data_IF_988926515277
#
_entry.id   IF_988926515277
#
_cell.length_a   1.000
_cell.length_b   1.000
_cell.length_c   1.000
_cell.angle_alpha   90.00
_cell.angle_beta   90.00
_cell.angle_gamma   90.00
#
_symmetry.space_group_name_H-M   'P 1'
#
loop_
_entity.id
_entity.type
_entity.pdbx_description
1 polymer ?
#
# COMPACT_ATOMS: atom_id res chain seq x y z
N UNK A 1 6.49 1.32 -8.84
CA UNK A 1 5.17 0.41 -9.43
C UNK A 1 4.69 0.59 -10.29
N UNK A 2 4.28 1.66 -10.82
CA UNK A 2 3.24 2.18 -12.30
C UNK A 2 4.17 1.78 -13.23
N UNK A 3 5.66 1.76 -13.23
CA UNK A 3 6.25 1.52 -14.91
C UNK A 3 6.71 -0.10 -14.39
N UNK A 4 7.11 -0.16 -13.39
CA UNK A 4 6.90 -1.96 -13.24
C UNK A 4 5.31 -2.91 -13.96
N UNK A 5 4.41 -2.41 -13.19
CA UNK A 5 3.30 -2.89 -13.62
C UNK A 5 3.12 -3.06 -15.15
N UNK A 6 3.04 -5.03 -15.27
CA UNK A 6 2.84 -5.52 -16.85
C UNK A 6 1.23 -5.25 -17.33
N UNK A 7 0.04 -5.48 -16.15
CA UNK A 7 -0.98 -4.96 -16.09
C UNK A 7 -1.62 -4.02 -16.56
N UNK A 8 -2.27 -3.39 -17.01
CA UNK A 8 -2.52 -1.91 -17.77
C UNK A 8 -3.74 -1.30 -16.69
N UNK A 9 -4.56 -2.35 -16.12
CA UNK A 9 -5.83 -2.40 -14.77
C UNK A 9 -5.13 -1.75 -13.56
N UNK A 10 -3.63 -2.53 -13.38
CA UNK A 10 -2.97 -2.39 -12.33
C UNK A 10 -2.00 -1.31 -12.11
N UNK A 11 -1.65 -0.61 -13.59
CA UNK A 11 -1.05 0.38 -13.91
C UNK A 11 -1.80 2.03 -13.46
N UNK A 12 -3.38 1.35 -14.17
CA UNK A 12 -3.99 2.41 -14.27
C UNK A 12 -4.74 2.77 -12.47
N UNK A 13 -4.96 2.36 -11.37
CA UNK A 13 -5.47 1.79 -10.57
C UNK A 13 -3.38 2.49 -9.78
N UNK A 14 -2.64 2.37 -9.90
CA UNK A 14 -1.58 3.58 -9.25
C UNK A 14 -1.31 4.27 -9.80
N UNK A 15 -1.73 4.31 -11.18
CA UNK A 15 -1.86 6.35 -11.54
C UNK A 15 -2.67 7.08 -10.47
N UNK A 16 -4.07 6.28 -10.24
CA UNK A 16 -5.09 7.08 -9.62
C UNK A 16 -4.54 6.98 -8.32
N UNK A 17 -4.06 6.12 -7.43
CA UNK A 17 -3.80 5.98 -6.45
C UNK A 17 -2.80 7.58 -5.60
N UNK A 18 -1.72 7.63 -7.05
CA UNK A 18 -0.58 8.29 -7.10
C UNK A 18 -1.33 9.85 -7.17
N UNK A 19 -2.14 10.14 -7.77
CA UNK A 19 -3.04 11.60 -7.67
C UNK A 19 -3.80 11.73 -6.16
N UNK A 20 -4.37 10.71 -6.09
CA UNK A 20 -4.82 10.88 -4.43
C UNK A 20 -3.63 11.02 -3.32
N UNK A 21 -2.61 10.59 -3.60
CA UNK A 21 -1.57 10.36 -2.60
C UNK A 21 -1.11 11.68 -2.68
N UNK A 22 -1.08 12.40 -3.59
CA UNK A 22 -0.69 14.07 -3.98
C UNK A 22 -1.54 14.61 -3.06
N UNK A 23 -3.35 14.66 -2.98
CA UNK A 23 -4.29 15.10 -2.14
C UNK A 23 -3.72 15.36 -1.36
N UNK A 24 -3.93 13.77 -0.46
CA UNK A 24 -3.63 13.61 1.21
C UNK A 24 -2.58 14.39 1.56
N UNK A 25 -1.00 14.53 1.07
CA UNK A 25 -0.29 15.53 1.62
C UNK A 25 -0.58 16.57 1.65
N UNK A 26 -1.50 17.43 -0.08
CA UNK A 26 -1.97 18.95 0.63
C UNK A 26 -2.89 18.85 2.00
N UNK A 27 -3.53 17.48 1.96
CA UNK A 27 -4.94 17.25 3.33
C UNK A 27 -3.84 17.62 4.62
N UNK A 28 -2.82 16.78 5.10
CA UNK A 28 -2.05 16.63 6.25
C UNK A 28 -1.09 18.14 6.19
N UNK A 29 -0.47 18.63 5.02
CA UNK A 29 -0.31 19.72 5.22
C UNK A 29 -1.00 21.20 6.00
N UNK A 30 -2.28 20.87 5.47
CA UNK A 30 -3.35 21.74 6.01
C UNK A 30 -3.47 21.73 7.62
N UNK A 31 -3.58 20.51 7.78
CA UNK A 31 -4.22 19.76 9.50
C UNK A 31 -2.68 20.36 10.11
N UNK A 32 -1.56 20.56 9.48
CA UNK A 32 -0.09 21.18 10.18
C UNK A 32 -0.33 22.55 10.21
N UNK A 33 -0.48 22.98 9.16
CA UNK A 33 -0.66 24.33 9.66
C UNK A 33 -1.81 24.95 10.17
N UNK A 34 -3.20 24.30 10.07
CA UNK A 34 -3.81 24.77 11.73
C UNK A 34 -3.58 24.21 12.55
N UNK A 35 -2.72 22.80 13.20
CA UNK A 35 -2.16 22.59 14.25
C UNK A 35 -0.64 24.26 14.37
N UNK A 36 -0.90 24.62 13.95
CA UNK A 36 0.88 25.61 14.21
C UNK A 36 2.11 24.72 13.86
N UNK A 37 2.06 23.89 13.03
CA UNK A 37 3.12 23.44 12.61
C UNK A 37 3.59 23.05 10.96
N UNK A 38 5.21 23.07 11.64
CA UNK A 38 5.53 22.96 9.86
C UNK A 38 5.69 21.35 9.07
N UNK A 39 5.20 21.46 7.92
CA UNK A 39 5.10 20.27 7.07
C UNK A 39 6.64 19.56 6.93
N UNK A 40 7.40 19.74 7.66
CA UNK A 40 8.98 19.40 7.39
C UNK A 40 8.84 18.04 7.89
N UNK A 41 8.14 17.03 7.29
CA UNK A 41 8.39 14.96 7.55
C UNK A 41 9.47 14.58 7.94
N UNK A 42 9.90 13.94 8.73
CA UNK A 42 11.02 12.94 9.02
C UNK A 42 10.86 11.53 8.17
N UNK A 43 11.79 10.87 7.16
CA UNK A 43 11.82 9.59 6.71
C UNK A 43 10.96 8.54 7.67
N UNK A 44 10.08 8.53 7.19
CA UNK A 44 9.51 6.98 7.91
C UNK A 44 9.99 5.72 6.64
N UNK A 45 11.14 5.04 8.13
CA UNK A 45 11.70 4.05 8.23
C UNK A 45 11.07 2.96 7.63
N UNK A 46 9.66 2.72 8.47
CA UNK A 46 8.87 1.72 8.13
C UNK A 46 8.67 1.95 6.60
N UNK A 47 7.77 3.18 6.14
CA UNK A 47 7.63 2.72 4.86
C UNK A 47 7.97 2.63 3.34
N UNK A 48 9.82 3.52 3.84
CA UNK A 48 11.19 3.31 3.24
C UNK A 48 11.43 1.95 2.86
N UNK A 49 11.21 1.00 4.19
CA UNK A 49 11.68 -0.44 4.03
C UNK A 49 10.61 -1.03 3.12
N UNK A 50 9.31 -1.14 3.60
CA UNK A 50 8.37 -1.69 2.57
C UNK A 50 8.61 -1.17 0.31
N UNK A 51 8.92 0.03 0.31
CA UNK A 51 9.44 0.26 -0.39
C UNK A 51 11.08 -0.35 -1.12
N UNK A 52 11.93 -0.27 -0.58
CA UNK A 52 13.30 -0.84 -1.13
C UNK A 52 12.72 -2.63 -0.80
N UNK A 53 11.99 -3.39 0.28
CA UNK A 53 12.30 -4.90 -0.27
C UNK A 53 11.36 -5.07 -1.92
N UNK A 54 10.28 -4.16 -2.24
CA UNK A 54 9.83 -4.18 -3.40
C UNK A 54 10.76 -4.20 -4.47
N UNK A 55 11.49 -3.08 -4.27
CA UNK A 55 12.54 -2.99 -5.34
C UNK A 55 13.85 -4.16 -5.49
N UNK A 56 14.30 -4.63 -4.44
CA UNK A 56 15.39 -5.71 -4.68
C UNK A 56 14.16 -7.30 -5.20
N UNK A 57 13.06 -7.20 -4.57
CA UNK A 57 12.59 -8.64 -4.82
C UNK A 57 11.96 -8.30 -6.35
N UNK A 58 11.85 -7.22 -6.70
CA UNK A 58 11.48 -6.96 -8.34
C UNK A 58 13.08 -7.36 -9.33
N UNK A 59 13.73 -7.59 -8.91
CA UNK A 59 14.68 -7.44 -10.00
C UNK A 59 14.72 -9.12 -10.34
N UNK A 60 14.37 -10.30 -9.34
CA UNK A 60 14.40 -11.26 -9.42
C UNK A 60 13.38 -12.22 -9.91
N UNK A 61 12.23 -11.32 -10.34
CA UNK A 61 10.82 -11.73 -10.72
C UNK A 61 10.61 -11.88 -12.39
N UNK A 62 9.66 -13.00 -12.77
CA UNK A 62 9.35 -12.43 -13.69
C UNK A 62 8.50 -11.89 -13.73
N UNK A 63 7.62 -11.57 -14.90
CA UNK A 63 6.96 -10.74 -15.14
C UNK A 63 5.40 -10.81 -14.74
N UNK A 64 5.41 -12.15 -15.22
CA UNK A 64 3.94 -13.16 -14.36
C UNK A 64 3.36 -12.99 -12.98
N UNK A 65 4.77 -12.88 -12.77
CA UNK A 65 4.97 -12.69 -10.83
C UNK A 65 4.92 -11.70 -10.10
N UNK A 66 5.95 -10.62 -10.88
CA UNK A 66 5.87 -8.84 -10.53
C UNK A 66 4.54 -8.56 -10.10
N UNK A 67 3.51 -8.88 -11.14
CA UNK A 67 2.53 -7.83 -11.13
C UNK A 67 1.68 -8.09 -9.25
N UNK A 68 2.01 -9.59 -9.55
CA UNK A 68 1.05 -10.08 -7.84
C UNK A 68 2.13 -9.56 -6.79
N UNK A 69 3.08 -9.36 -7.07
CA UNK A 69 4.20 -8.78 -5.72
C UNK A 69 3.89 -7.24 -5.54
N UNK A 70 4.01 -6.83 -6.92
CA UNK A 70 3.24 -5.05 -6.51
C UNK A 70 2.37 -5.03 -6.03
N UNK A 71 0.88 -6.02 -6.32
CA UNK A 71 -0.28 -5.85 -5.92
C UNK A 71 -0.12 -6.01 -4.11
N UNK A 72 0.64 -6.95 -3.54
CA UNK A 72 0.88 -7.50 -2.29
C UNK A 72 1.64 -6.58 -1.51
N UNK A 73 2.88 -5.83 -1.98
CA UNK A 73 3.54 -4.76 -1.63
C UNK A 73 2.82 -3.10 -1.39
N UNK A 74 1.71 -3.10 -2.63
CA UNK A 74 0.77 -1.67 -2.78
C UNK A 74 -0.34 -2.37 -1.16
N UNK A 75 -1.26 -3.11 -1.32
CA UNK A 75 -1.56 -3.72 -0.09
C UNK A 75 -0.79 -2.98 1.08
N UNK A 76 0.44 -3.86 1.60
CA UNK A 76 1.03 -3.77 2.84
C UNK A 76 1.04 -1.80 3.29
N UNK A 77 1.39 -1.42 1.95
CA UNK A 77 1.81 0.34 2.29
C UNK A 77 0.31 0.93 2.34
N UNK A 78 -0.93 0.67 2.13
CA UNK A 78 -2.11 0.94 2.08
C UNK A 78 -3.09 0.72 3.52
N UNK A 79 -2.27 -1.27 4.04
CA UNK A 79 -2.41 -1.21 5.76
C UNK A 79 -1.90 -0.47 6.31
N UNK A 80 -0.48 -0.18 6.19
CA UNK A 80 0.36 0.87 7.06
C UNK A 80 -0.30 2.22 6.94
N UNK A 81 -0.61 2.82 5.85
CA UNK A 81 -2.03 4.42 6.11
C UNK A 81 -3.26 4.30 6.58
N UNK A 82 -4.05 3.01 6.64
CA UNK A 82 -4.98 2.41 7.32
C UNK A 82 -4.79 2.33 8.68
N UNK A 83 -4.10 1.75 9.02
CA UNK A 83 -3.79 1.99 10.56
C UNK A 83 -3.33 3.46 11.27
N UNK A 84 -2.14 4.21 10.31
CA UNK A 84 -1.62 5.30 10.43
C UNK A 84 -3.01 6.39 10.59
N UNK A 85 -3.85 6.78 9.66
CA UNK A 85 -4.96 7.95 9.70
C UNK A 85 -5.94 7.20 10.38
N UNK A 86 -6.15 5.81 11.03
CA UNK A 86 -7.53 5.44 11.48
C UNK A 86 -7.12 5.71 13.30
N UNK A 87 -5.80 5.43 13.55
CA UNK A 87 -5.60 5.67 14.45
C UNK A 87 -5.56 7.73 14.99
N UNK A 88 -5.46 8.43 14.42
CA UNK A 88 -5.04 9.97 14.13
C UNK A 88 -6.22 10.16 14.17
N UNK A 89 -7.44 10.14 13.22
CA UNK A 89 -8.79 10.48 13.59
C UNK A 89 -9.44 10.26 14.59
N UNK A 90 -8.79 9.19 15.12
CA UNK A 90 -9.34 8.84 16.29
C UNK A 90 -8.97 9.42 17.58
N UNK A 91 -7.75 9.69 17.42
CA UNK A 91 -6.87 10.80 18.58
C UNK A 91 -7.98 12.27 18.72
N UNK A 92 -7.75 12.93 17.01
CA UNK A 92 -8.30 14.14 16.81
C UNK A 92 -10.02 13.99 17.33
N UNK A 93 -10.69 12.89 17.03
CA UNK A 93 -11.87 13.07 17.40
C UNK A 93 -12.29 13.04 18.91
N UNK A 94 -11.10 12.22 19.82
CA UNK A 94 -10.66 12.50 21.54
C UNK A 94 -10.95 13.65 22.25
N UNK A 95 -9.54 14.23 21.12
CA UNK A 95 -9.39 15.71 21.55
C UNK A 95 -10.68 16.67 21.08
N UNK A 96 -11.77 16.35 20.58
CA UNK A 96 -12.70 17.33 20.13
C UNK A 96 -12.09 18.14 18.81
N UNK A 97 -11.31 17.81 17.96
CA UNK A 97 -10.98 18.39 16.98
C UNK A 97 -11.54 18.00 15.78
N UNK A 98 -12.92 18.59 15.34
CA UNK A 98 -13.99 17.63 14.12
C UNK A 98 -13.32 17.82 12.95
N UNK A 99 -12.25 19.16 13.02
CA UNK A 99 -12.21 19.36 10.96
C UNK A 99 -11.15 18.22 10.84
N UNK A 100 -10.19 18.57 11.87
CA UNK A 100 -9.06 17.27 12.09
C UNK A 100 -9.78 16.09 11.50
N UNK A 101 -10.51 15.56 12.14
CA UNK A 101 -10.99 14.13 12.01
C UNK A 101 -11.55 13.92 11.32
N UNK A 102 -12.36 14.72 10.26
CA UNK A 102 -13.15 14.73 9.13
C UNK A 102 -12.11 14.88 8.02
N UNK A 103 -11.09 15.32 7.77
CA UNK A 103 -10.19 15.30 6.77
C UNK A 103 -9.19 13.78 6.86
N UNK A 104 -9.13 13.97 8.21
CA UNK A 104 -8.06 12.52 8.17
C UNK A 104 -9.60 11.07 7.74
N UNK A 105 -10.43 11.10 8.24
CA UNK A 105 -11.83 9.98 7.61
C UNK A 105 -11.61 10.21 6.42
N UNK A 106 -11.82 11.09 5.92
CA UNK A 106 -11.41 11.37 4.12
C UNK A 106 -10.46 10.65 3.49
N UNK A 107 -9.19 10.74 4.44
CA UNK A 107 -7.99 10.09 3.67
C UNK A 107 -8.17 8.45 4.07
N UNK A 108 -8.68 8.01 5.16
CA UNK A 108 -9.11 6.75 5.84
C UNK A 108 -9.46 6.23 4.55
N UNK A 109 -10.83 6.67 3.91
CA UNK A 109 -11.89 6.19 3.51
C UNK A 109 -11.12 6.19 1.83
N UNK A 110 -10.42 6.92 1.41
CA UNK A 110 -9.78 6.72 0.56
C UNK A 110 -8.80 5.60 0.26
N UNK A 111 -7.84 5.09 1.00
CA UNK A 111 -6.98 4.09 0.76
C UNK A 111 -7.97 2.85 1.64
N UNK A 112 -8.50 2.94 2.53
CA UNK A 112 -10.04 1.67 2.15
C UNK A 112 -10.36 1.39 1.05
N UNK A 113 -10.55 2.07 -0.17
CA UNK A 113 -10.96 2.12 -0.67
C UNK A 113 -9.82 1.61 -2.09
N UNK A 114 -8.56 1.88 -1.94
CA UNK A 114 -7.88 1.50 -2.95
C UNK A 114 -7.12 0.06 -2.56
N UNK A 115 -7.10 -0.02 -1.27
CA UNK A 115 -6.95 -1.55 -0.67
C UNK A 115 -7.81 -2.51 -1.09
N UNK A 116 -9.39 -2.67 -0.94
CA UNK A 116 -10.41 -2.99 -1.60
C UNK A 116 -10.20 -3.34 -3.25
N UNK A 117 -9.87 -2.27 -3.83
CA UNK A 117 -9.52 -2.29 -5.46
C UNK A 117 -8.02 -3.21 -5.65
N UNK A 118 -7.50 -3.18 -5.24
CA UNK A 118 -5.69 -4.01 -4.59
C UNK A 118 -6.62 -5.43 -5.03
N UNK A 119 -7.49 -5.60 -4.11
CA UNK A 119 -7.58 -7.31 -3.20
C UNK A 119 -8.60 -7.80 -4.48
N UNK A 120 -9.29 -6.75 -5.50
CA UNK A 120 -9.90 -7.93 -6.77
C UNK A 120 -8.97 -7.45 -7.42
N UNK A 121 -7.85 -6.81 -8.10
CA UNK A 121 -7.56 -7.08 -8.94
C UNK A 121 -6.44 -8.16 -8.82
N UNK A 122 -5.66 -7.88 -7.35
CA UNK A 122 -4.75 -8.63 -6.66
C UNK A 122 -5.75 -10.51 -7.22
N UNK A 123 -6.55 -10.78 -7.02
CA UNK A 123 -7.53 -12.07 -7.15
C UNK A 123 -7.35 -12.49 -8.68
N UNK A 124 -7.69 -11.37 -9.40
CA UNK A 124 -7.45 -11.31 -10.86
C UNK A 124 -6.15 -12.16 -11.86
N UNK A 125 -5.26 -11.55 -11.65
CA UNK A 125 -3.39 -11.44 -11.22
C UNK A 125 -3.31 -12.76 -10.68
N UNK A 126 -3.73 -13.46 -9.63
CA UNK A 126 -3.11 -14.56 -9.26
C UNK A 126 -4.10 -16.01 -9.83
N UNK A 127 -5.50 -15.24 -10.42
CA UNK A 127 -5.64 -16.35 -10.82
C UNK A 127 -5.25 -16.39 -12.53
N UNK A 128 -5.15 -15.37 -13.15
CA UNK A 128 -4.33 -15.85 -14.63
C UNK A 128 -2.52 -16.67 -14.43
N UNK A 129 -2.11 -16.18 -13.23
CA UNK A 129 -0.90 -16.99 -12.71
C UNK A 129 -0.83 -18.00 -12.68
N UNK A 130 -2.07 -18.78 -11.73
CA UNK A 130 -2.03 -19.93 -11.82
C UNK A 130 -2.73 -20.85 -12.82
N UNK A 131 -3.27 -20.35 -13.94
CA UNK A 131 -3.66 -21.10 -15.25
C UNK A 131 -2.65 -20.88 -16.03
N UNK A 132 -1.66 -19.71 -15.96
CA UNK A 132 -0.35 -20.10 -17.02
C UNK A 132 0.87 -21.70 -16.67
N UNK A 133 0.61 -21.71 -15.43
CA UNK A 133 1.70 -23.00 -14.93
C UNK A 133 0.59 -24.32 -15.17
N UNK A 134 -0.02 -24.44 -15.75
CA UNK A 134 -0.36 -25.79 -15.92
C UNK A 134 -0.42 -26.68 -16.69
N UNK A 135 0.52 -27.80 -16.41
CA UNK A 135 1.30 -29.08 -17.11
C UNK A 135 1.84 -29.96 -16.08
N UNK A 136 1.77 -29.74 -14.67
CA UNK A 136 2.06 -30.59 -13.83
C UNK A 136 3.02 -30.48 -12.47
N UNK A 137 3.22 -29.38 -12.77
CA UNK A 137 4.18 -29.01 -11.68
C UNK A 137 3.36 -28.76 -10.30
N UNK A 138 3.70 -28.86 -8.87
CA UNK A 138 2.82 -28.61 -7.31
C UNK A 138 3.48 -26.99 -7.63
N UNK A 139 2.26 -26.05 -7.39
CA UNK A 139 1.88 -24.67 -7.28
C UNK A 139 2.65 -23.90 -5.90
N UNK A 140 3.59 -24.24 -5.69
CA UNK A 140 4.30 -23.40 -4.61
C UNK A 140 4.12 -21.81 -4.86
N UNK A 141 3.69 -21.42 -3.69
CA UNK A 141 3.79 -19.58 -3.32
C UNK A 141 5.22 -19.63 -3.26
N UNK A 142 5.70 -18.39 -4.31
CA UNK A 142 7.03 -18.40 -4.78
C UNK A 142 7.72 -17.71 -3.26
N UNK A 143 8.62 -18.80 -2.83
CA UNK A 143 9.21 -18.63 -1.01
C UNK A 143 9.30 -16.96 -1.08
N UNK A 144 9.54 -16.08 -2.14
CA UNK A 144 9.63 -14.52 -1.46
C UNK A 144 8.67 -14.09 -1.28
N UNK A 145 7.34 -14.68 -1.22
CA UNK A 145 6.43 -13.36 -1.11
C UNK A 145 6.10 -14.11 0.65
N UNK A 146 6.35 -15.12 0.87
CA UNK A 146 6.19 -15.60 1.82
C UNK A 146 7.18 -15.46 3.11
N UNK A 147 8.40 -15.49 2.64
CA UNK A 147 9.72 -15.31 3.54
C UNK A 147 9.61 -14.06 4.17
N UNK A 148 9.35 -12.50 3.88
CA UNK A 148 8.89 -11.50 4.64
C UNK A 148 8.08 -12.14 6.03
N UNK A 149 6.86 -12.59 5.80
CA UNK A 149 6.07 -13.47 7.12
C UNK A 149 6.56 -14.10 8.13
N UNK A 150 7.75 -14.97 7.32
CA UNK A 150 8.23 -15.67 8.10
C UNK A 150 9.44 -14.73 9.13
N UNK A 151 9.69 -14.03 8.96
CA UNK A 151 10.32 -12.96 9.54
C UNK A 151 10.05 -12.11 10.66
N UNK A 152 9.03 -11.71 10.41
CA UNK A 152 7.77 -11.59 11.61
C UNK A 152 8.11 -11.98 12.96
N UNK A 153 9.19 -11.67 13.40
CA UNK A 153 9.67 -11.97 14.89
C UNK A 153 8.81 -11.12 15.79
N UNK A 154 7.99 -12.09 16.90
CA UNK A 154 7.10 -11.07 18.39
C UNK A 154 8.58 -10.12 18.60
N UNK A 155 7.47 -8.77 18.50
CA UNK A 155 8.45 -7.82 19.44
C UNK A 155 8.34 -8.01 20.40
N UNK A 156 9.32 -8.36 21.44
CA UNK A 156 8.72 -8.92 22.69
C UNK A 156 9.14 -7.65 23.83
#
# INVERSE_FOLDING_TARGET
MIQAASSKELRELFNRHLEQTKDHATRVEMILQALGEGAEGEKCTGMASLISDLEQLSQGLSHDVLDSALVSYAQRIEHFEIATYGSLRDCAAALADSDTAMHLQNTLEEEQDADRQLTNIGRTINTELAKQEGSGAKTEIPATFVEPATRIKPAA
#
